data_IF_664360753769
#
_entry.id   IF_664360753769
#
_cell.length_a   1.000
_cell.length_b   1.000
_cell.length_c   1.000
_cell.angle_alpha   90.00
_cell.angle_beta   90.00
_cell.angle_gamma   90.00
#
_symmetry.space_group_name_H-M   'P 1'
#
loop_
_entity.id
_entity.type
_entity.pdbx_description
1 polymer ?
#
# COMPACT_ATOMS: atom_id res chain seq x y z
N UNK A 1 10.96 8.10 -3.52
CA UNK A 1 10.86 9.37 -3.92
C UNK A 1 8.66 9.55 -3.90
N UNK A 2 8.54 10.74 -4.02
CA UNK A 2 7.06 11.22 -3.51
C UNK A 2 6.20 10.51 -4.37
N UNK A 3 4.99 10.35 -4.36
CA UNK A 3 3.96 10.45 -5.18
C UNK A 3 2.75 11.25 -5.13
N UNK A 4 2.56 11.37 -6.16
CA UNK A 4 0.91 12.69 -6.63
C UNK A 4 -0.63 11.89 -5.91
N UNK A 5 -0.96 13.04 -5.44
CA UNK A 5 -2.58 13.04 -4.81
C UNK A 5 -2.98 11.95 -6.36
N UNK A 6 -4.01 10.73 -6.26
CA UNK A 6 -4.85 10.09 -6.97
C UNK A 6 -3.59 8.77 -7.45
N UNK A 7 -2.30 9.26 -7.82
CA UNK A 7 -1.79 7.90 -7.90
C UNK A 7 -1.88 6.96 -7.39
N UNK A 8 -1.88 5.83 -8.02
CA UNK A 8 -1.69 4.75 -7.58
C UNK A 8 -0.60 4.30 -6.98
N UNK A 9 -0.74 3.61 -5.67
CA UNK A 9 0.61 3.22 -5.02
C UNK A 9 0.65 1.86 -4.31
N UNK A 10 1.47 1.12 -4.81
CA UNK A 10 1.77 -0.33 -4.18
C UNK A 10 2.53 -0.67 -3.20
N UNK A 11 2.10 -1.29 -2.06
CA UNK A 11 3.11 -1.71 -1.56
C UNK A 11 3.17 -3.35 -1.54
N UNK A 12 4.63 -4.01 -1.04
CA UNK A 12 4.86 -5.53 -0.99
C UNK A 12 4.99 -5.86 0.28
N UNK A 13 3.40 -6.72 0.72
CA UNK A 13 3.97 -7.70 2.24
C UNK A 13 4.46 -8.56 1.97
N UNK A 14 5.55 -9.39 2.79
CA UNK A 14 6.31 -10.81 2.54
C UNK A 14 5.77 -11.35 3.66
N UNK A 15 5.53 -12.46 3.50
CA UNK A 15 4.65 -13.56 4.57
C UNK A 15 6.41 -14.73 4.86
N UNK A 16 6.15 -15.25 5.76
CA UNK A 16 6.81 -16.24 6.02
C UNK A 16 6.77 -17.42 5.23
N UNK A 17 5.12 -17.89 4.82
CA UNK A 17 5.06 -18.82 3.68
C UNK A 17 3.77 -18.64 2.74
N UNK A 18 4.23 -18.77 1.70
CA UNK A 18 3.54 -18.41 0.58
C UNK A 18 1.75 -18.29 1.54
N UNK A 19 1.11 -17.24 1.00
CA UNK A 19 -0.29 -16.81 1.47
C UNK A 19 -1.23 -17.84 1.11
N UNK A 20 -1.36 -18.55 1.22
CA UNK A 20 -2.17 -20.20 0.85
C UNK A 20 -3.76 -19.75 0.14
N UNK A 21 -4.42 -20.79 0.06
CA UNK A 21 -5.79 -20.74 0.07
C UNK A 21 -6.88 -20.04 1.10
N UNK A 22 -6.23 -19.60 2.61
CA UNK A 22 -6.97 -19.36 3.53
C UNK A 22 -7.27 -18.02 3.30
N UNK A 23 -6.29 -17.15 2.69
CA UNK A 23 -6.14 -15.87 2.99
C UNK A 23 -7.20 -15.39 2.16
N UNK A 24 -8.32 -14.50 3.13
CA UNK A 24 -9.30 -13.86 2.63
C UNK A 24 -9.50 -12.18 1.75
N UNK A 25 -8.50 -11.58 2.95
CA UNK A 25 -8.61 -10.32 2.50
C UNK A 25 -7.47 -9.84 3.73
N UNK A 26 -6.78 -8.99 2.69
CA UNK A 26 -6.18 -8.09 3.77
C UNK A 26 -6.00 -6.27 3.41
N UNK A 27 -5.95 -5.90 4.27
CA UNK A 27 -6.42 -4.60 4.55
C UNK A 27 -5.07 -3.25 5.51
N UNK A 28 -4.43 -2.55 4.67
CA UNK A 28 -3.41 -1.78 5.30
C UNK A 28 -3.94 -0.16 5.42
N UNK A 29 -4.52 0.06 6.34
CA UNK A 29 -4.86 1.45 6.45
C UNK A 29 -3.51 2.70 6.95
N UNK A 30 -3.12 3.55 6.00
CA UNK A 30 -2.46 4.77 6.52
C UNK A 30 -2.87 5.74 6.77
N UNK A 31 -2.46 6.60 7.94
CA UNK A 31 -2.51 8.02 8.18
C UNK A 31 -1.52 8.89 8.01
N UNK A 32 -1.81 10.33 7.40
CA UNK A 32 -0.84 11.70 7.55
C UNK A 32 -0.87 12.00 8.44
N UNK A 33 -0.22 13.27 8.84
CA UNK A 33 0.22 14.29 10.49
C UNK A 33 -1.26 14.64 10.50
N UNK A 34 -2.33 14.54 9.20
CA UNK A 34 -3.57 15.60 9.75
C UNK A 34 -4.74 14.26 10.14
N UNK A 35 -4.52 13.26 10.08
CA UNK A 35 -5.86 12.41 9.54
C UNK A 35 -6.29 11.45 9.11
N UNK A 36 -5.58 12.18 7.77
CA UNK A 36 -5.87 11.66 6.36
C UNK A 36 -5.80 10.64 6.12
N UNK A 37 -6.69 9.22 5.55
CA UNK A 37 -6.45 7.82 5.64
C UNK A 37 -6.56 7.73 4.28
N UNK A 38 -5.47 6.38 3.88
CA UNK A 38 -5.00 6.20 2.92
C UNK A 38 -5.38 4.80 3.16
N UNK A 39 -6.47 3.73 2.47
CA UNK A 39 -6.65 2.32 2.97
C UNK A 39 -5.89 1.71 1.37
N UNK A 40 -5.51 0.73 2.06
CA UNK A 40 -4.65 -0.42 0.44
C UNK A 40 -5.23 -1.73 0.74
N UNK A 41 -5.80 -2.37 -0.22
CA UNK A 41 -6.07 -3.67 -0.52
C UNK A 41 -5.38 -4.56 -1.12
N UNK A 42 -5.68 -6.10 -1.12
CA UNK A 42 -4.98 -6.60 -2.07
C UNK A 42 -5.61 -6.86 -3.15
N UNK A 43 -4.60 -6.53 -4.26
CA UNK A 43 -4.71 -6.67 -5.93
C UNK A 43 -4.36 -8.27 -5.88
N UNK A 44 -5.09 -8.14 -7.24
CA UNK A 44 -5.00 -9.67 -7.78
C UNK A 44 -3.99 -10.16 -8.01
N UNK A 45 -3.61 -11.64 -8.62
CA UNK A 45 -1.75 -11.98 -8.34
C UNK A 45 -1.55 -11.75 -9.72
N UNK A 46 -2.30 -11.74 -10.71
CA UNK A 46 -2.05 -11.44 -12.05
C UNK A 46 -1.67 -9.79 -12.50
N UNK A 47 -1.87 -8.88 -11.08
CA UNK A 47 -2.39 -7.75 -11.66
C UNK A 47 -0.92 -7.12 -10.55
N UNK A 48 -0.38 -7.89 -10.17
CA UNK A 48 0.13 -7.38 -8.84
C UNK A 48 2.25 -7.68 -9.23
N UNK A 49 3.12 -6.67 -9.18
CA UNK A 49 4.39 -7.01 -9.70
C UNK A 49 4.92 -7.63 -8.17
N UNK A 50 4.66 -7.32 -7.09
CA UNK A 50 5.30 -7.89 -6.01
C UNK A 50 5.12 -9.61 -6.21
N UNK A 51 3.60 -10.22 -6.67
CA UNK A 51 3.42 -11.85 -6.59
C UNK A 51 4.59 -12.38 -7.68
N UNK A 52 4.53 -11.12 -8.84
CA UNK A 52 6.19 -11.94 -9.87
C UNK A 52 7.28 -12.16 -9.37
N UNK A 53 7.67 -11.70 -8.35
CA UNK A 53 9.11 -11.25 -7.91
C UNK A 53 9.13 -12.58 -6.61
N UNK A 54 8.36 -12.44 -5.93
CA UNK A 54 8.25 -13.75 -4.91
C UNK A 54 6.87 -13.97 -4.34
N UNK A 55 6.57 -15.79 -4.26
CA UNK A 55 5.37 -16.07 -4.19
C UNK A 55 4.47 -16.05 -2.66
N UNK A 56 6.04 -15.65 -1.35
CA UNK A 56 5.64 -15.07 -0.24
C UNK A 56 4.97 -13.58 -0.29
N UNK A 57 4.75 -12.98 -0.93
CA UNK A 57 4.53 -11.68 -1.07
C UNK A 57 3.43 -11.36 -1.82
N UNK A 58 2.45 -10.53 -1.24
CA UNK A 58 1.60 -10.00 -2.06
C UNK A 58 1.50 -8.46 -2.25
N UNK A 59 0.72 -7.97 -3.34
CA UNK A 59 0.73 -6.37 -2.98
C UNK A 59 -0.74 -5.91 -2.61
N UNK A 60 -0.68 -4.81 -2.37
CA UNK A 60 -1.82 -3.88 -1.11
C UNK A 60 -1.37 -2.48 -2.14
N UNK A 61 -2.36 -2.13 -2.93
CA UNK A 61 -2.59 -1.12 -3.57
C UNK A 61 -3.89 0.06 -3.32
N UNK A 62 -3.59 1.63 -3.13
CA UNK A 62 -4.32 2.36 -2.94
C UNK A 62 -4.00 3.77 -3.54
N UNK A 63 -4.99 4.65 -3.06
CA UNK A 63 -4.26 6.15 -3.23
C UNK A 63 -4.69 7.16 -2.06
N UNK A 64 -3.97 8.19 -1.88
CA UNK A 64 -4.23 9.30 -1.49
C UNK A 64 -4.92 10.18 -1.89
N UNK A 65 -6.22 10.68 -1.50
CA UNK A 65 -6.54 11.75 -1.64
C UNK A 65 -5.97 13.28 -1.58
N UNK A 66 -5.34 13.28 -0.53
CA UNK A 66 -4.75 14.63 0.61
C UNK A 66 -3.20 14.22 0.40
N UNK A 67 -2.28 15.38 0.39
CA UNK A 67 -0.95 15.47 0.68
C UNK A 67 -0.54 15.04 1.81
N UNK A 68 1.00 14.71 2.17
CA UNK A 68 1.47 14.54 3.66
C UNK A 68 2.37 13.07 3.23
N UNK A 69 2.91 12.89 4.53
CA UNK A 69 3.42 11.68 5.19
C UNK A 69 2.67 11.05 5.55
N UNK A 70 2.56 10.10 4.39
CA UNK A 70 1.85 8.65 5.63
C UNK A 70 2.50 7.41 6.31
N UNK A 71 2.02 7.18 7.08
CA UNK A 71 2.82 6.35 7.49
C UNK A 71 1.54 4.86 8.08
N UNK A 72 2.21 3.26 8.10
CA UNK A 72 1.09 2.28 8.14
C UNK A 72 0.88 2.62 9.88
N UNK A 73 -0.40 2.73 10.13
CA UNK A 73 -1.44 2.46 11.54
C UNK A 73 -2.03 1.45 11.72
N UNK A 74 -2.50 0.31 10.60
CA UNK A 74 -3.13 -0.90 10.76
C UNK A 74 -2.92 -2.11 9.83
N UNK A 75 -2.81 -3.04 9.92
CA UNK A 75 -2.82 -4.08 9.40
C UNK A 75 -3.45 -5.40 9.89
N UNK A 76 -4.75 -5.41 8.87
CA UNK A 76 -5.80 -6.53 9.03
C UNK A 76 -5.72 -7.48 8.23
N UNK A 77 -5.44 -8.98 8.67
CA UNK A 77 -5.73 -9.91 7.82
C UNK A 77 -6.73 -10.62 8.49
N UNK A 78 -7.71 -11.01 7.05
CA UNK A 78 -8.93 -12.16 6.76
C UNK A 78 -8.75 -12.86 6.76
N UNK A 79 -8.38 -14.16 7.39
CA UNK A 79 -8.23 -15.60 6.72
C UNK A 79 -9.65 -16.52 7.44
N UNK A 80 -9.48 -17.75 6.97
CA UNK A 80 -10.52 -18.71 7.34
C UNK A 80 -11.12 -19.06 8.89
N UNK A 81 -9.86 -18.70 9.58
CA UNK A 81 -10.01 -18.82 11.10
C UNK A 81 -10.67 -17.52 11.38
N UNK A 82 -10.79 -16.37 11.09
CA UNK A 82 -10.93 -15.41 11.51
C UNK A 82 -9.97 -13.81 11.20
N UNK A 83 -10.08 -13.24 11.87
CA UNK A 83 -9.72 -11.73 11.74
C UNK A 83 -8.14 -11.91 12.40
N UNK A 84 -7.09 -11.17 12.23
CA UNK A 84 -5.99 -10.99 12.61
C UNK A 84 -5.26 -9.59 12.70
N UNK A 85 -5.24 -8.54 13.84
CA UNK A 85 -4.37 -7.38 13.46
C UNK A 85 -3.23 -7.96 14.36
N UNK A 86 -2.35 -7.49 12.98
CA UNK A 86 -1.08 -7.65 12.84
C UNK A 86 0.10 -5.84 13.52
N UNK A 87 1.23 -6.26 14.58
CA UNK A 87 1.72 -5.25 14.58
C UNK A 87 2.36 -4.69 13.33
N UNK A 88 1.65 -3.31 12.90
CA UNK A 88 2.23 -2.87 11.57
C UNK A 88 3.61 -2.50 11.35
N UNK A 89 4.30 -2.95 10.34
CA UNK A 89 5.81 -3.04 10.11
C UNK A 89 5.78 -1.69 10.04
N UNK A 90 7.41 -0.67 10.07
CA UNK A 90 7.36 0.78 9.58
C UNK A 90 7.46 0.89 8.36
N UNK A 91 6.58 1.27 7.36
CA UNK A 91 6.10 1.31 6.31
C UNK A 91 5.59 3.49 5.99
N UNK A 92 5.99 4.00 5.25
CA UNK A 92 6.66 5.28 5.13
C UNK A 92 6.02 5.72 3.67
N UNK A 93 5.05 6.50 3.06
CA UNK A 93 5.57 6.98 2.20
C UNK A 93 4.79 8.86 1.63
N UNK A 94 5.37 9.39 1.07
CA UNK A 94 5.33 11.20 0.86
C UNK A 94 4.09 10.89 -0.51
N UNK A 95 3.18 12.00 -0.13
CA UNK A 95 2.55 12.34 -1.15
C UNK A 95 2.41 13.49 -1.07
N UNK A 96 2.80 14.35 -2.57
CA UNK A 96 2.59 16.26 -2.46
C UNK A 96 1.24 15.97 -3.18
N UNK A 97 0.71 17.07 -3.49
CA UNK A 97 -0.43 17.93 -3.66
C UNK A 97 -0.66 17.99 -5.42
N UNK A 98 0.94 18.35 -6.11
CA UNK A 98 1.03 18.41 -7.57
C UNK A 98 2.07 18.33 -7.64
N UNK A 99 2.56 18.04 -9.24
CA UNK A 99 4.25 17.94 -9.53
C UNK A 99 4.53 19.22 -9.68
N UNK A 100 5.60 19.35 -9.64
CA UNK A 100 6.45 20.68 -9.65
C UNK A 100 6.92 20.36 -10.78
N UNK A 101 7.08 21.69 -11.61
CA UNK A 101 7.82 21.73 -12.68
C UNK A 101 9.66 22.07 -12.78
N UNK A 102 10.19 21.01 -12.97
CA UNK A 102 11.80 21.44 -12.48
C UNK A 102 12.48 21.91 -13.97
N UNK A 103 12.11 21.73 -14.67
CA UNK A 103 12.60 22.44 -16.06
C UNK A 103 11.84 22.51 -17.25
N UNK A 104 11.93 22.97 -18.82
CA UNK A 104 11.47 22.95 -19.87
C UNK A 104 12.55 22.95 -20.89
N UNK A 105 11.56 22.63 -21.64
CA UNK A 105 12.57 22.71 -23.28
C UNK A 105 11.27 22.63 -24.33
N UNK A 106 11.80 23.27 -25.98
CA UNK A 106 10.78 23.47 -26.89
C UNK A 106 11.32 22.06 -27.26
N UNK A 107 9.61 22.14 -28.02
CA UNK A 107 9.16 20.90 -28.85
C UNK A 107 10.13 20.30 -29.43
#
# INVERSE_FOLDING_TARGET
>A
MPYTVGQTIEVCLEFDLPPARGLRRVVATFANERGDIAEFTEVPAGLSDCVLQEPTQIGLQGRASHPGLYKLKRLRVEHLAGITHVDPPRISFEVRGTPEVVGWHLA
#
